data_IF_727551707916
#
_entry.id   IF_727551707916
#
_cell.length_a   1.000
_cell.length_b   1.000
_cell.length_c   1.000
_cell.angle_alpha   90.00
_cell.angle_beta   90.00
_cell.angle_gamma   90.00
#
_symmetry.space_group_name_H-M   'P 1'
#
loop_
_entity.id
_entity.type
_entity.pdbx_description
1 polymer ?
#
# COMPACT_ATOMS: atom_id res chain seq x y z
N UNK A 1 -42.34 16.63 18.41
CA UNK A 1 -40.94 15.90 18.94
C UNK A 1 -40.06 15.05 18.82
N UNK A 2 -39.97 14.53 17.71
CA UNK A 2 -39.52 13.14 17.19
C UNK A 2 -37.94 13.25 16.65
N UNK A 3 -36.91 12.81 17.58
CA UNK A 3 -35.53 12.89 17.37
C UNK A 3 -35.72 11.66 16.29
N UNK A 4 -34.65 11.85 14.96
CA UNK A 4 -34.03 11.17 14.11
C UNK A 4 -33.06 10.09 14.90
N UNK A 5 -33.31 9.01 14.79
CA UNK A 5 -32.58 7.86 15.03
C UNK A 5 -31.59 7.65 13.61
N UNK A 6 -30.59 8.18 14.27
CA UNK A 6 -29.12 7.88 12.96
C UNK A 6 -28.16 6.92 13.69
N UNK A 7 -28.54 5.80 12.80
CA UNK A 7 -27.75 4.18 13.43
C UNK A 7 -27.41 4.10 11.78
N UNK A 8 -26.76 4.75 11.08
CA UNK A 8 -25.76 4.07 10.16
C UNK A 8 -24.69 3.56 10.50
N UNK A 9 -25.03 2.23 11.55
CA UNK A 9 -23.74 1.41 11.58
C UNK A 9 -22.91 0.79 10.24
N UNK A 10 -21.88 1.43 10.23
CA UNK A 10 -20.93 1.06 8.85
C UNK A 10 -20.28 -0.20 9.55
N UNK A 11 -20.46 -1.52 8.56
CA UNK A 11 -20.17 -2.75 8.74
C UNK A 11 -18.90 -2.22 8.26
N UNK A 12 -17.71 -1.87 9.96
CA UNK A 12 -16.33 -2.03 9.83
C UNK A 12 -16.32 -3.88 9.80
N UNK A 13 -16.14 -4.31 8.66
CA UNK A 13 -15.36 -6.03 8.87
C UNK A 13 -14.22 -5.55 9.96
N UNK A 14 -14.25 -6.05 11.22
CA UNK A 14 -13.27 -6.14 12.16
C UNK A 14 -12.47 -7.37 11.98
N UNK A 15 -11.85 -7.39 11.09
CA UNK A 15 -10.56 -8.13 10.67
C UNK A 15 -9.12 -7.90 11.60
N UNK A 16 -8.80 -9.16 12.49
CA UNK A 16 -8.41 -8.63 13.86
C UNK A 16 -7.38 -7.55 13.84
N UNK A 17 -7.44 -6.19 14.73
CA UNK A 17 -6.33 -5.40 14.69
C UNK A 17 -5.40 -5.58 14.83
N UNK A 18 -4.21 -6.46 13.68
CA UNK A 18 -3.34 -7.57 13.98
C UNK A 18 -2.35 -6.54 14.65
N UNK A 19 -2.40 -6.62 15.79
CA UNK A 19 -1.25 -6.00 17.08
C UNK A 19 -0.21 -6.96 16.76
N UNK A 20 0.89 -6.94 15.85
CA UNK A 20 2.09 -7.45 16.43
C UNK A 20 2.25 -7.92 17.61
N UNK A 21 2.46 -9.09 17.87
CA UNK A 21 2.62 -9.43 19.27
C UNK A 21 4.29 -9.15 19.49
N UNK A 22 5.06 -9.17 18.85
CA UNK A 22 6.43 -7.95 18.75
C UNK A 22 6.11 -6.67 18.17
N UNK A 23 5.54 -5.74 18.84
CA UNK A 23 5.12 -4.66 17.67
C UNK A 23 6.53 -3.56 18.43
N UNK A 24 7.12 -3.23 17.08
CA UNK A 24 8.33 -2.14 16.77
C UNK A 24 7.91 -0.77 16.66
N UNK A 25 6.61 -0.57 16.15
CA UNK A 25 5.75 0.45 15.70
C UNK A 25 4.29 0.52 16.68
N UNK A 26 4.25 1.21 17.56
CA UNK A 26 2.46 1.04 18.10
C UNK A 26 1.89 2.82 17.91
N UNK A 27 1.05 2.40 17.02
CA UNK A 27 0.01 3.45 16.97
C UNK A 27 -0.79 3.48 17.58
N UNK A 28 -1.54 4.34 18.52
CA UNK A 28 -2.64 3.92 19.39
C UNK A 28 -3.98 5.78 19.47
N UNK A 29 -4.88 5.40 18.96
CA UNK A 29 -5.88 6.42 18.57
C UNK A 29 -5.53 7.62 18.10
N UNK A 30 -4.41 7.63 16.93
CA UNK A 30 -3.82 8.43 16.42
C UNK A 30 -4.50 9.54 15.72
N UNK A 31 -5.12 10.35 15.92
CA UNK A 31 -5.64 11.78 15.08
C UNK A 31 -4.70 12.81 14.57
N UNK A 32 -4.78 13.14 13.44
CA UNK A 32 -3.74 14.06 12.86
C UNK A 32 -4.63 15.29 12.17
N UNK A 33 -4.54 16.46 12.05
CA UNK A 33 -5.67 16.98 11.35
C UNK A 33 -4.45 18.50 11.16
N UNK A 34 -4.78 19.51 9.44
CA UNK A 34 -3.89 20.74 9.37
C UNK A 34 -5.17 21.21 9.13
N UNK A 35 -4.96 22.70 10.10
CA UNK A 35 -6.27 23.26 9.87
C UNK A 35 -7.58 22.91 10.24
N UNK A 36 -8.63 22.83 9.31
CA UNK A 36 -9.82 22.36 9.36
C UNK A 36 -9.85 20.78 8.47
N UNK A 37 -8.37 19.94 7.96
CA UNK A 37 -8.60 19.02 6.75
C UNK A 37 -7.85 17.66 8.41
N UNK A 38 -8.68 16.93 7.97
CA UNK A 38 -8.44 16.21 8.91
C UNK A 38 -8.10 15.06 7.87
N UNK A 39 -6.43 14.29 8.81
CA UNK A 39 -5.75 13.68 7.50
C UNK A 39 -5.64 12.22 8.57
N UNK A 40 -5.67 12.15 9.35
CA UNK A 40 -5.56 11.06 10.31
C UNK A 40 -7.05 10.88 11.18
N UNK A 41 -7.58 10.25 11.72
CA UNK A 41 -8.69 10.06 12.57
C UNK A 41 -8.91 8.38 13.59
N UNK A 42 -8.44 8.74 14.53
CA UNK A 42 -8.75 7.62 15.80
C UNK A 42 -8.18 6.18 15.23
N UNK A 43 -7.19 6.38 14.39
CA UNK A 43 -6.27 5.21 13.94
C UNK A 43 -5.39 4.45 14.91
N UNK A 44 -5.61 3.18 14.69
CA UNK A 44 -4.76 2.02 15.61
C UNK A 44 -4.16 1.18 14.72
N UNK A 45 -2.94 0.98 15.38
CA UNK A 45 -2.25 -0.01 14.21
C UNK A 45 -1.27 -0.44 15.00
N UNK A 46 -0.24 -1.54 14.33
CA UNK A 46 1.55 -1.12 14.83
C UNK A 46 1.84 -2.19 13.96
N UNK A 47 3.22 -2.01 13.71
CA UNK A 47 3.99 -2.94 12.93
C UNK A 47 5.06 -3.68 13.70
N UNK A 48 5.22 -4.77 12.92
CA UNK A 48 6.45 -5.48 13.59
C UNK A 48 7.90 -6.29 12.73
N UNK A 49 8.41 -6.88 13.22
CA UNK A 49 9.67 -7.39 12.44
C UNK A 49 8.88 -7.82 10.96
N UNK A 50 9.63 -7.99 9.54
CA UNK A 50 9.25 -8.28 9.05
C UNK A 50 8.62 -7.42 7.73
N UNK A 51 7.97 -7.29 7.00
CA UNK A 51 7.43 -6.09 5.55
C UNK A 51 6.12 -6.15 5.71
N UNK A 52 5.87 -5.04 6.82
CA UNK A 52 4.33 -4.60 6.07
C UNK A 52 3.89 -3.64 5.45
N UNK A 53 2.87 -3.58 4.33
CA UNK A 53 2.23 -2.97 3.57
C UNK A 53 1.09 -2.65 4.25
N UNK A 54 1.15 -0.72 3.77
CA UNK A 54 0.36 0.16 3.62
C UNK A 54 -0.32 1.01 2.71
N UNK A 55 -1.60 0.18 2.10
CA UNK A 55 -2.33 0.51 1.50
C UNK A 55 -3.28 1.75 1.21
N UNK A 56 -3.40 1.88 0.23
CA UNK A 56 -4.37 3.24 0.14
C UNK A 56 -4.99 4.33 -0.68
N UNK A 57 -6.01 4.58 -1.26
CA UNK A 57 -5.61 5.88 -2.26
C UNK A 57 -5.26 6.92 -1.94
N UNK A 58 -4.65 7.61 -2.82
CA UNK A 58 -3.86 9.27 -3.24
C UNK A 58 -4.84 9.64 -2.06
N UNK A 59 -4.46 10.78 -0.82
CA UNK A 59 -5.01 11.23 0.18
C UNK A 59 -5.40 10.70 1.34
N UNK A 60 -5.45 8.89 0.91
CA UNK A 60 -5.82 8.01 2.54
C UNK A 60 -5.35 8.14 3.54
N UNK A 61 -4.24 9.46 3.97
CA UNK A 61 -3.09 9.57 5.12
C UNK A 61 -2.23 8.64 5.19
N UNK A 62 -1.82 7.78 4.24
CA UNK A 62 -0.55 7.10 4.33
C UNK A 62 1.07 8.10 4.88
N UNK A 63 1.15 8.84 3.84
CA UNK A 63 2.32 10.08 4.15
C UNK A 63 1.79 10.83 5.38
N UNK A 64 0.84 10.96 5.39
CA UNK A 64 1.31 11.37 7.02
C UNK A 64 0.57 10.93 8.70
N UNK A 65 0.76 9.00 8.21
CA UNK A 65 0.85 8.26 9.13
C UNK A 65 1.89 7.97 9.16
N UNK A 66 3.01 7.80 8.18
CA UNK A 66 4.68 7.29 8.20
C UNK A 66 5.10 8.70 9.10
N UNK A 67 4.95 10.20 8.57
CA UNK A 67 5.47 11.40 9.13
C UNK A 67 5.31 11.12 10.49
N UNK A 68 4.37 10.72 10.87
CA UNK A 68 3.67 10.78 12.31
C UNK A 68 4.47 9.72 13.11
N UNK A 69 4.76 8.56 12.21
CA UNK A 69 5.68 7.06 12.96
C UNK A 69 7.29 7.53 12.79
N UNK A 70 7.54 8.71 12.19
CA UNK A 70 8.63 9.50 11.76
C UNK A 70 8.95 10.62 12.78
N UNK A 71 8.06 10.95 13.62
CA UNK A 71 8.08 11.95 14.28
C UNK A 71 7.83 13.47 13.12
N UNK A 72 8.38 13.82 12.49
CA UNK A 72 7.98 15.13 11.26
C UNK A 72 6.30 15.22 11.17
N UNK A 73 5.99 14.71 11.54
CA UNK A 73 4.29 15.66 12.09
C UNK A 73 3.76 15.71 13.32
N UNK A 74 3.33 16.51 13.84
CA UNK A 74 2.48 17.02 14.96
C UNK A 74 1.10 15.84 15.02
N UNK A 75 1.22 15.32 16.55
CA UNK A 75 0.30 14.32 16.70
C UNK A 75 -0.91 15.19 17.58
N UNK A 76 -1.47 14.97 17.50
CA UNK A 76 -3.27 16.48 17.58
C UNK A 76 -3.56 14.90 19.34
N UNK A 77 -4.02 14.29 18.51
CA UNK A 77 -4.69 13.04 19.55
C UNK A 77 -3.85 11.69 19.15
N UNK A 78 -3.95 10.98 20.40
CA UNK A 78 -3.37 9.31 20.87
C UNK A 78 -1.65 9.80 20.51
N UNK A 79 -0.93 8.34 20.61
CA UNK A 79 0.02 7.97 20.69
C UNK A 79 0.72 7.79 19.44
N UNK A 80 1.82 7.48 19.20
CA UNK A 80 2.76 7.24 18.49
C UNK A 80 4.64 6.35 19.25
N UNK A 81 4.71 5.42 19.59
CA UNK A 81 5.99 4.94 19.16
C UNK A 81 6.45 3.83 19.12
N UNK A 82 7.64 4.00 18.73
CA UNK A 82 8.91 3.17 18.14
C UNK A 82 9.59 2.99 18.90
N UNK A 83 10.20 1.33 19.17
CA UNK A 83 11.09 0.66 20.26
C UNK A 83 10.54 1.01 21.64
N UNK A 84 9.41 1.55 21.79
CA UNK A 84 8.54 1.82 23.79
C UNK A 84 8.82 2.98 23.36
N UNK A 85 9.28 3.78 22.11
CA UNK A 85 9.85 5.70 22.59
C UNK A 85 9.07 6.34 21.94
N UNK A 86 8.74 7.82 22.55
CA UNK A 86 7.71 8.68 21.29
C UNK A 86 8.97 9.16 20.33
N UNK A 87 8.41 9.29 19.31
CA UNK A 87 10.00 9.86 18.17
C UNK A 87 9.76 10.87 17.89
N UNK A 88 8.53 12.04 18.53
CA UNK A 88 8.86 13.79 19.31
C UNK A 88 9.45 13.92 20.08
N UNK A 89 9.75 13.21 20.97
CA UNK A 89 10.33 13.53 22.10
C UNK A 89 12.15 12.89 22.77
N UNK A 90 12.01 11.69 22.37
CA UNK A 90 13.31 10.73 22.22
C UNK A 90 13.95 10.98 20.99
N UNK A 91 14.96 12.12 20.70
CA UNK A 91 15.73 12.03 19.56
C UNK A 91 16.93 10.20 19.28
N UNK A 92 16.96 9.76 19.75
CA UNK A 92 17.54 8.34 20.18
C UNK A 92 17.05 7.43 19.18
N UNK A 93 15.61 7.48 19.03
CA UNK A 93 14.78 6.36 18.57
C UNK A 93 14.92 6.63 16.37
N UNK A 94 15.47 8.05 16.33
CA UNK A 94 15.95 8.39 14.90
C UNK A 94 17.34 7.62 14.48
N UNK A 95 18.37 7.16 15.15
CA UNK A 95 19.30 6.21 15.09
C UNK A 95 18.72 4.91 14.56
N UNK A 96 17.85 4.57 15.34
CA UNK A 96 16.96 3.53 14.64
C UNK A 96 16.56 3.53 13.60
N UNK A 97 15.76 4.21 12.93
CA UNK A 97 14.92 4.30 12.13
C UNK A 97 15.50 5.39 11.03
N UNK A 98 15.08 5.11 10.00
CA UNK A 98 15.10 5.37 8.37
C UNK A 98 13.59 5.96 7.97
N UNK A 99 13.50 7.11 7.10
CA UNK A 99 12.41 7.40 6.31
C UNK A 99 12.63 7.63 4.95
N UNK A 100 12.22 6.97 3.61
CA UNK A 100 12.67 7.29 2.44
C UNK A 100 11.60 8.09 1.82
N UNK A 101 10.85 9.22 1.62
CA UNK A 101 10.02 9.53 1.11
C UNK A 101 9.77 9.75 -0.32
N UNK A 102 8.71 9.75 -0.74
CA UNK A 102 8.09 10.01 -2.12
C UNK A 102 8.74 10.75 -2.71
N UNK A 103 8.86 12.09 -2.70
CA UNK A 103 9.61 13.42 -3.18
C UNK A 103 10.46 13.34 -3.53
N UNK A 104 10.94 13.31 -4.99
CA UNK A 104 12.48 13.08 -5.27
C UNK A 104 13.73 14.69 -4.95
N UNK A 105 13.25 15.18 -3.95
CA UNK A 105 14.03 15.96 -3.10
C UNK A 105 15.64 15.44 -2.75
N UNK A 106 16.52 15.65 -3.43
CA UNK A 106 17.87 14.97 -3.52
C UNK A 106 18.24 15.99 -3.64
N UNK A 107 19.87 16.58 -3.42
CA UNK A 107 20.53 17.83 -3.58
C UNK A 107 21.07 16.92 -5.20
N UNK A 108 20.70 17.53 -6.05
CA UNK A 108 21.11 17.20 -7.23
C UNK A 108 22.86 17.71 -7.92
N UNK A 109 23.56 18.35 -6.92
CA UNK A 109 24.62 18.68 -7.26
C UNK A 109 25.93 17.44 -6.66
N UNK A 110 25.20 17.09 -5.42
CA UNK A 110 26.26 16.00 -4.75
C UNK A 110 26.12 14.66 -5.86
N UNK A 111 27.29 13.76 -5.76
CA UNK A 111 27.19 12.79 -6.24
C UNK A 111 26.97 11.35 -5.13
N UNK A 112 26.32 10.19 -5.83
CA UNK A 112 25.72 9.12 -4.67
C UNK A 112 26.40 9.10 -3.78
N UNK A 113 27.99 8.75 -3.49
CA UNK A 113 28.71 8.66 -2.61
C UNK A 113 29.05 9.74 -1.53
N UNK A 114 28.73 11.04 -1.98
CA UNK A 114 28.89 12.21 -1.13
C UNK A 114 27.33 11.91 -0.67
N UNK A 115 26.64 11.50 -0.83
CA UNK A 115 24.63 11.79 -0.17
C UNK A 115 24.89 10.66 0.76
N UNK A 116 25.45 9.20 0.71
CA UNK A 116 25.62 8.64 1.39
C UNK A 116 26.97 8.97 2.62
N UNK A 117 27.71 9.42 1.95
CA UNK A 117 28.31 9.70 2.92
C UNK A 117 27.87 11.12 4.17
N UNK A 118 26.98 12.30 3.46
CA UNK A 118 26.60 13.14 4.33
C UNK A 118 25.47 12.19 5.28
N UNK A 119 24.85 11.34 4.65
CA UNK A 119 23.80 10.85 5.65
C UNK A 119 24.90 9.84 6.91
N UNK A 120 25.98 9.12 6.41
CA UNK A 120 26.54 8.47 7.66
C UNK A 120 27.02 9.12 8.56
N UNK A 121 27.61 10.41 8.26
CA UNK A 121 28.02 11.72 9.12
C UNK A 121 26.95 12.07 9.64
N UNK A 122 25.72 12.40 9.64
CA UNK A 122 24.30 12.93 10.17
C UNK A 122 24.34 11.83 11.41
N UNK A 123 24.19 10.21 10.88
CA UNK A 123 23.81 9.51 11.86
C UNK A 123 24.83 9.39 12.62
N UNK A 124 26.13 9.59 12.63
CA UNK A 124 27.40 8.71 13.37
C UNK A 124 27.49 7.58 12.70
N UNK A 125 27.71 7.03 12.24
CA UNK A 125 27.89 5.70 11.41
C UNK A 125 29.56 6.13 11.79
N UNK A 126 30.31 5.01 12.17
CA UNK A 126 31.50 4.42 12.43
C UNK A 126 32.27 3.37 11.44
N UNK A 127 31.24 2.51 10.56
CA UNK A 127 31.50 1.94 10.30
C UNK A 127 32.35 2.69 8.49
N UNK A 128 33.38 2.56 8.31
CA UNK A 128 34.18 3.13 6.93
C UNK A 128 33.16 2.39 5.55
N UNK A 129 32.97 1.66 6.06
CA UNK A 129 32.67 0.55 4.68
C UNK A 129 31.41 0.92 4.59
N UNK A 130 30.57 1.10 5.59
CA UNK A 130 29.04 1.11 5.31
C UNK A 130 28.63 2.14 4.22
N UNK A 131 28.95 3.30 3.74
CA UNK A 131 28.85 3.94 2.46
C UNK A 131 28.65 2.72 1.62
N UNK A 132 29.99 2.43 1.16
CA UNK A 132 29.66 1.76 -0.11
C UNK A 132 29.11 0.20 -0.09
N UNK A 133 28.97 -0.41 0.94
CA UNK A 133 27.91 -1.42 1.19
C UNK A 133 26.57 -1.14 0.50
N UNK A 134 26.16 0.11 1.73
CA UNK A 134 24.98 0.85 1.31
C UNK A 134 24.23 0.69 -0.42
N UNK A 135 25.38 1.15 -1.06
CA UNK A 135 25.34 1.93 -2.56
C UNK A 135 25.79 0.46 -3.55
N UNK A 136 26.16 -0.58 -2.99
CA UNK A 136 26.12 -2.20 -3.63
C UNK A 136 25.40 -2.56 -3.66
N UNK A 137 24.52 -2.40 -1.87
CA UNK A 137 23.01 -3.17 -1.60
C UNK A 137 21.82 -2.52 -3.25
N UNK A 138 22.00 -1.51 -3.50
CA UNK A 138 21.30 -0.58 -4.61
C UNK A 138 21.87 -0.95 -6.21
N UNK A 139 22.89 -1.33 -6.41
CA UNK A 139 23.69 -1.52 -7.56
C UNK A 139 23.74 -0.63 -8.04
N UNK A 140 24.51 0.86 -7.30
CA UNK A 140 25.12 2.14 -7.19
C UNK A 140 26.78 2.33 -7.07
N UNK A 141 26.86 1.73 -6.71
CA UNK A 141 28.62 1.29 -6.37
C UNK A 141 29.12 1.99 -7.67
N UNK A 142 28.78 1.28 -8.90
CA UNK A 142 30.08 1.21 -9.73
C UNK A 142 29.76 2.83 -10.63
N UNK A 143 28.60 3.46 -10.33
CA UNK A 143 28.17 5.03 -10.37
C UNK A 143 27.96 6.04 -9.55
N UNK A 144 28.69 5.51 -8.12
CA UNK A 144 28.57 5.89 -6.77
C UNK A 144 29.46 7.60 -7.04
N UNK A 145 30.17 7.54 -8.00
CA UNK A 145 31.29 9.21 -8.13
C UNK A 145 30.34 10.25 -9.27
N UNK A 146 29.40 9.63 -10.07
CA UNK A 146 28.41 10.64 -10.47
C UNK A 146 27.33 11.28 -10.04
N UNK A 147 27.02 12.56 -10.44
CA UNK A 147 25.96 13.42 -9.36
C UNK A 147 24.53 12.67 -9.89
N UNK A 148 24.06 12.78 -8.43
CA UNK A 148 22.56 12.24 -8.44
C UNK A 148 21.38 13.03 -9.66
N UNK A 149 22.19 14.49 -9.72
CA UNK A 149 21.29 15.32 -10.91
C UNK A 149 20.73 14.88 -12.13
N UNK A 150 21.83 13.84 -12.15
CA UNK A 150 22.11 12.83 -13.48
C UNK A 150 21.51 11.88 -13.99
N UNK A 151 21.20 11.54 -12.74
CA UNK A 151 20.34 10.15 -12.40
C UNK A 151 19.19 10.10 -13.16
N UNK A 152 18.72 8.69 -13.63
CA UNK A 152 16.90 8.50 -13.83
C UNK A 152 16.66 8.30 -12.51
N UNK A 153 14.77 8.64 -12.55
CA UNK A 153 14.50 8.32 -11.71
C UNK A 153 14.39 7.15 -10.42
N UNK A 154 14.25 6.23 -11.30
CA UNK A 154 14.34 5.15 -10.31
C UNK A 154 16.11 4.97 -9.84
N UNK A 155 17.31 5.74 -10.09
CA UNK A 155 18.37 5.90 -9.93
C UNK A 155 18.29 6.74 -8.86
N UNK A 156 17.61 7.71 -8.63
CA UNK A 156 17.68 8.35 -7.45
C UNK A 156 16.52 8.14 -6.27
N UNK A 157 15.70 7.49 -6.69
CA UNK A 157 15.10 6.45 -5.68
C UNK A 157 15.81 5.86 -5.04
N UNK A 158 16.94 4.36 -5.78
CA UNK A 158 17.94 3.86 -4.84
C UNK A 158 19.10 4.38 -4.12
N UNK A 159 19.33 5.67 -4.53
CA UNK A 159 20.48 6.77 -4.11
C UNK A 159 19.77 7.26 -2.71
N UNK A 160 18.53 7.38 -2.62
CA UNK A 160 17.77 7.71 -1.02
C UNK A 160 17.84 6.30 -0.59
N UNK A 161 17.25 5.23 -0.76
CA UNK A 161 17.21 3.91 -0.29
C UNK A 161 18.94 3.67 0.71
N UNK A 162 19.64 3.60 -0.65
CA UNK A 162 21.35 3.57 0.14
C UNK A 162 21.41 4.52 1.18
N UNK A 163 21.24 6.03 1.00
CA UNK A 163 21.08 6.72 2.20
C UNK A 163 20.91 6.24 3.64
N UNK A 164 19.36 6.19 3.06
CA UNK A 164 18.79 5.45 4.54
C UNK A 164 19.05 4.40 5.15
N UNK A 165 19.94 2.97 4.25
CA UNK A 165 19.93 2.06 4.98
C UNK A 165 21.56 2.13 5.45
N UNK A 166 22.29 3.27 5.09
CA UNK A 166 23.98 2.98 5.72
C UNK A 166 24.54 3.40 7.47
N UNK A 167 23.15 3.56 7.61
CA UNK A 167 22.48 4.22 9.35
C UNK A 167 22.24 2.23 10.20
N UNK A 168 22.16 1.44 9.10
CA UNK A 168 21.92 0.02 9.51
C UNK A 168 20.26 -0.31 10.51
N UNK A 169 19.25 0.70 9.58
CA UNK A 169 18.16 1.13 10.78
C UNK A 169 17.43 -0.27 10.99
N UNK A 170 16.95 -0.19 12.34
CA UNK A 170 15.79 -1.27 12.85
C UNK A 170 14.61 -1.26 12.51
N UNK A 171 13.94 0.01 12.03
CA UNK A 171 12.88 0.42 11.09
C UNK A 171 13.13 1.23 9.85
N UNK A 172 12.70 0.70 9.04
CA UNK A 172 12.58 1.25 7.78
C UNK A 172 11.65 1.35 7.03
N UNK A 173 11.06 2.90 7.01
CA UNK A 173 10.06 3.70 6.45
C UNK A 173 9.68 4.07 5.01
N UNK A 174 8.99 3.67 4.05
CA UNK A 174 9.54 3.78 3.00
C UNK A 174 8.05 4.32 2.05
N UNK A 175 8.00 5.53 1.43
CA UNK A 175 6.97 6.07 1.04
C UNK A 175 7.06 5.52 -0.41
N UNK A 176 6.10 5.25 -1.31
CA UNK A 176 5.73 4.41 -2.63
C UNK A 176 7.48 4.24 -3.21
N UNK A 177 8.00 3.56 -2.66
CA UNK A 177 9.11 3.32 -3.32
C UNK A 177 9.83 2.55 -4.54
N UNK A 178 8.73 2.14 -5.27
CA UNK A 178 8.53 1.47 -6.29
C UNK A 178 8.31 2.35 -7.32
N UNK A 179 7.78 3.62 -7.15
CA UNK A 179 7.77 5.01 -8.03
C UNK A 179 8.65 4.62 -9.04
N UNK A 180 8.91 5.08 -10.21
CA UNK A 180 9.34 5.10 -10.98
C UNK A 180 10.58 4.35 -11.37
N UNK A 181 10.80 2.90 -10.76
CA UNK A 181 11.41 1.74 -11.23
C UNK A 181 11.11 0.94 -12.23
N UNK A 182 11.93 0.80 -12.86
CA UNK A 182 11.00 -0.34 -14.22
C UNK A 182 11.05 -1.35 -13.95
N UNK A 183 10.98 -2.64 -14.50
CA UNK A 183 10.04 -4.16 -14.13
C UNK A 183 11.26 -4.74 -13.43
N UNK A 184 12.36 -4.92 -14.37
CA UNK A 184 13.55 -5.67 -13.36
C UNK A 184 13.98 -5.03 -12.34
N UNK A 185 14.51 -3.63 -11.65
CA UNK A 185 14.83 -2.26 -10.52
C UNK A 185 13.54 -3.02 -9.58
N UNK A 186 11.88 -3.00 -9.70
CA UNK A 186 11.47 -3.18 -9.14
C UNK A 186 11.30 -4.83 -8.11
N UNK A 187 11.74 -5.56 -9.22
CA UNK A 187 11.42 -6.96 -8.57
C UNK A 187 12.73 -6.93 -7.83
N UNK A 188 13.83 -6.23 -8.26
CA UNK A 188 15.49 -6.39 -6.98
C UNK A 188 14.77 -5.45 -5.67
N UNK A 189 14.01 -4.39 -5.95
CA UNK A 189 13.47 -3.70 -4.67
C UNK A 189 12.89 -4.68 -3.80
N UNK A 190 11.92 -5.05 -4.36
CA UNK A 190 10.75 -6.32 -3.85
C UNK A 190 12.14 -6.85 -3.46
N UNK A 191 13.05 -7.54 -3.46
CA UNK A 191 14.02 -9.31 -3.10
C UNK A 191 14.66 -8.36 -1.52
N UNK A 192 15.56 -7.07 -2.07
CA UNK A 192 15.76 -6.67 -0.66
C UNK A 192 15.00 -6.54 0.14
N UNK A 193 13.42 -5.54 0.10
CA UNK A 193 12.85 -5.04 1.23
C UNK A 193 12.54 -6.87 1.49
N UNK A 194 12.01 -7.62 0.75
CA UNK A 194 11.72 -9.23 1.59
C UNK A 194 12.91 -9.27 2.71
N UNK A 195 14.21 -9.30 2.11
CA UNK A 195 15.86 -9.53 3.01
C UNK A 195 15.67 -9.01 3.92
N UNK A 196 15.30 -7.51 4.02
CA UNK A 196 15.43 -6.92 4.94
C UNK A 196 14.41 -6.78 6.40
N UNK A 197 13.43 -7.48 6.10
CA UNK A 197 12.11 -8.22 7.03
C UNK A 197 12.59 -9.07 7.72
N UNK A 198 13.29 -10.55 6.80
CA UNK A 198 13.50 -11.41 7.11
C UNK A 198 14.87 -11.26 8.45
N UNK A 199 15.60 -10.38 7.88
CA UNK A 199 16.76 -9.96 9.11
C UNK A 199 16.15 -9.57 9.88
N UNK A 200 14.53 -9.68 10.36
CA UNK A 200 14.23 -8.94 11.65
C UNK A 200 14.18 -7.26 11.66
N UNK A 201 14.28 -6.79 10.71
CA UNK A 201 14.00 -5.49 10.88
C UNK A 201 12.34 -5.64 10.49
N UNK A 202 12.06 -3.90 10.95
CA UNK A 202 10.77 -3.49 10.95
C UNK A 202 10.77 -2.96 9.14
N UNK A 203 9.96 -3.34 8.13
CA UNK A 203 10.48 -2.40 6.74
C UNK A 203 8.28 -2.43 6.48
N UNK A 204 8.07 -0.90 6.60
CA UNK A 204 7.01 -0.08 6.38
C UNK A 204 7.12 0.02 5.14
N UNK A 205 6.03 -0.34 4.22
CA UNK A 205 6.34 0.13 2.58
C UNK A 205 5.09 0.42 2.32
N UNK A 206 4.62 2.24 1.87
CA UNK A 206 3.87 2.45 1.20
C UNK A 206 3.18 2.12 -0.24
N UNK A 207 2.16 1.79 -0.96
CA UNK A 207 1.73 1.56 -2.36
C UNK A 207 0.08 1.87 -2.23
N UNK A 208 -0.10 2.79 -3.52
CA UNK A 208 -1.52 2.30 -3.87
C UNK A 208 -1.78 1.45 -4.66
N UNK A 209 -0.69 0.38 -5.22
CA UNK A 209 -0.58 -0.27 -6.12
C UNK A 209 -0.94 -1.86 -5.14
N UNK A 210 -2.14 -2.62 -5.59
CA UNK A 210 -2.13 -3.60 -4.75
C UNK A 210 -0.94 -5.07 -4.60
N UNK A 211 -1.01 -5.03 -6.05
CA UNK A 211 0.05 -5.89 -6.46
C UNK A 211 1.18 -6.35 -5.70
N UNK A 212 2.18 -4.70 -5.73
CA UNK A 212 3.30 -4.40 -5.52
C UNK A 212 3.16 -4.74 -3.46
N UNK A 213 2.12 -4.42 -3.16
CA UNK A 213 1.75 -5.23 -1.76
C UNK A 213 1.58 -6.58 -1.32
N UNK A 214 1.05 -7.13 -2.08
CA UNK A 214 0.90 -8.71 -2.38
C UNK A 214 2.38 -9.67 -2.66
N UNK A 215 3.08 -8.97 -3.47
CA UNK A 215 4.65 -9.42 -3.58
C UNK A 215 5.58 -9.26 -2.36
N UNK A 216 5.18 -7.93 -1.87
CA UNK A 216 6.22 -7.44 -0.73
C UNK A 216 5.97 -7.85 0.36
N UNK A 217 4.28 -7.66 1.59
CA UNK A 217 3.68 -7.82 2.58
C UNK A 217 3.16 -9.06 2.92
N UNK A 218 3.71 -9.53 3.65
CA UNK A 218 3.08 -10.59 4.48
C UNK A 218 1.39 -10.55 5.14
N UNK A 219 2.14 -8.86 5.73
CA UNK A 219 0.74 -7.98 6.48
C UNK A 219 0.53 -6.71 6.43
N UNK A 220 -0.76 -6.35 5.89
CA UNK A 220 -1.15 -5.47 5.05
C UNK A 220 -1.92 -4.51 6.01
N UNK A 221 -2.29 -2.97 5.75
CA UNK A 221 -2.69 -2.33 6.50
C UNK A 221 -3.12 -1.15 5.42
N UNK A 222 -4.72 -1.17 5.22
CA UNK A 222 -5.62 -0.41 4.53
C UNK A 222 -6.24 0.84 5.48
N UNK A 223 -5.33 2.14 4.48
CA UNK A 223 -6.56 3.01 5.29
C UNK A 223 -7.09 3.75 3.78
N UNK A 224 -8.25 4.13 4.73
CA UNK A 224 -9.32 5.07 3.70
C UNK A 224 -9.79 6.31 4.13
N UNK A 225 -9.33 7.23 3.81
CA UNK A 225 -9.96 8.77 4.15
C UNK A 225 -9.52 8.96 5.60
N UNK A 226 -8.22 8.58 5.63
CA UNK A 226 -7.62 9.26 7.44
C UNK A 226 -8.10 7.63 8.07
N UNK A 227 -8.55 6.64 7.89
CA UNK A 227 -9.18 5.78 8.62
C UNK A 227 -8.74 4.43 8.53
N UNK A 228 -8.77 3.38 9.63
CA UNK A 228 -8.00 2.24 9.50
C UNK A 228 -9.28 1.66 8.66
N UNK A 229 -9.24 0.99 7.39
CA UNK A 229 -10.50 0.30 6.43
C UNK A 229 -10.53 -1.60 6.78
N UNK A 230 -8.68 -1.49 6.68
CA UNK A 230 -8.77 -3.22 7.32
C UNK A 230 -7.34 -3.56 7.72
N UNK A 231 -7.06 -4.46 8.13
CA UNK A 231 -5.26 -4.55 9.08
C UNK A 231 -5.82 -6.29 8.84
N UNK A 232 -4.34 -6.93 8.42
CA UNK A 232 -4.31 -8.29 8.35
C UNK A 232 -3.45 -8.91 7.39
N UNK A 233 -2.82 -9.87 7.56
CA UNK A 233 -2.03 -11.15 6.39
C UNK A 233 -3.32 -10.82 4.85
N UNK A 234 -2.30 -11.14 4.08
CA UNK A 234 -2.97 -11.20 2.47
C UNK A 234 -4.19 -12.05 2.24
N UNK A 235 -4.18 -13.32 2.97
CA UNK A 235 -5.30 -14.17 3.07
C UNK A 235 -6.97 -13.14 3.56
N UNK A 236 -6.56 -12.72 4.79
CA UNK A 236 -7.46 -12.36 5.23
C UNK A 236 -7.99 -11.47 4.85
N UNK A 237 -7.25 -10.30 3.47
CA UNK A 237 -7.72 -9.37 3.29
C UNK A 237 -8.23 -9.48 1.92
N UNK A 238 -7.82 -10.58 1.54
CA UNK A 238 -8.60 -11.31 0.21
C UNK A 238 -9.64 -12.05 0.34
N UNK A 239 -10.02 -12.59 1.48
CA UNK A 239 -11.02 -13.40 1.85
C UNK A 239 -12.49 -12.38 1.74
N UNK A 240 -11.75 -11.03 2.76
CA UNK A 240 -12.67 -10.05 3.44
C UNK A 240 -13.22 -9.48 1.56
N UNK A 241 -12.30 -9.28 0.71
CA UNK A 241 -12.78 -8.83 -0.88
C UNK A 241 -13.60 -9.98 -1.54
N UNK A 242 -13.44 -11.61 -1.00
CA UNK A 242 -14.10 -12.05 -1.92
C UNK A 242 -15.85 -12.67 -1.28
N UNK A 243 -15.53 -11.65 -0.11
CA UNK A 243 -17.33 -11.39 0.19
C UNK A 243 -17.91 -10.05 -0.59
N UNK A 244 -17.14 -9.46 -1.46
CA UNK A 244 -17.80 -8.15 -1.97
C UNK A 244 -18.13 -8.53 -3.35
N UNK A 245 -19.12 -8.38 -3.64
CA UNK A 245 -19.73 -8.95 -5.32
C UNK A 245 -18.51 -7.99 -6.09
N UNK A 246 -17.78 -8.92 -7.03
CA UNK A 246 -17.31 -9.00 -7.81
C UNK A 246 -17.95 -8.24 -9.79
N UNK A 247 -17.70 -7.20 -10.16
CA UNK A 247 -18.15 -6.40 -10.92
C UNK A 247 -17.12 -7.24 -12.71
N UNK A 248 -18.08 -7.35 -13.75
CA UNK A 248 -17.43 -7.89 -15.03
C UNK A 248 -18.26 -7.47 -15.51
N UNK A 249 -17.75 -6.63 -16.39
CA UNK A 249 -18.44 -5.97 -18.04
C UNK A 249 -17.95 -7.13 -19.05
N UNK A 250 -19.76 -7.02 -19.40
CA UNK A 250 -19.71 -8.65 -20.69
C UNK A 250 -20.31 -7.32 -21.92
N UNK A 251 -19.51 -7.56 -23.12
CA UNK A 251 -19.83 -7.11 -24.15
C UNK A 251 -20.44 -8.37 -25.28
N UNK A 252 -21.32 -8.30 -25.59
CA UNK A 252 -21.77 -9.40 -26.68
C UNK A 252 -23.20 -8.94 -27.99
N UNK A 253 -23.35 -9.82 -28.62
CA UNK A 253 -24.25 -9.54 -30.03
C UNK A 253 -26.03 -9.26 -29.07
N UNK A 254 -26.12 -10.08 -28.61
CA UNK A 254 -27.48 -10.24 -27.91
C UNK A 254 -27.53 -10.01 -26.23
N UNK A 255 -27.01 -8.52 -25.23
CA UNK A 255 -27.13 -8.50 -24.59
C UNK A 255 -28.19 -8.94 -23.60
N UNK A 256 -29.40 -8.75 -24.24
CA UNK A 256 -30.65 -9.30 -23.31
C UNK A 256 -31.12 -10.58 -22.97
N UNK A 257 -30.47 -11.65 -24.37
CA UNK A 257 -30.87 -12.96 -24.05
C UNK A 257 -29.45 -13.57 -23.01
N UNK A 258 -28.33 -13.12 -23.28
CA UNK A 258 -27.39 -13.22 -22.11
C UNK A 258 -27.74 -12.90 -20.53
N UNK A 259 -27.86 -11.57 -20.74
CA UNK A 259 -28.70 -11.50 -18.85
C UNK A 259 -29.69 -12.38 -18.38
N UNK A 260 -30.22 -12.69 -19.16
CA UNK A 260 -32.17 -13.53 -18.88
C UNK A 260 -31.17 -15.37 -18.27
N UNK A 261 -29.90 -15.64 -19.15
CA UNK A 261 -29.36 -16.42 -18.59
C UNK A 261 -28.33 -16.61 -17.78
N UNK A 262 -27.84 -15.58 -17.52
CA UNK A 262 -26.87 -15.45 -16.25
C UNK A 262 -27.17 -15.45 -15.02
N UNK A 263 -28.98 -14.78 -15.14
CA UNK A 263 -29.61 -14.78 -13.86
C UNK A 263 -29.95 -15.81 -13.23
N UNK A 264 -30.04 -16.89 -13.70
CA UNK A 264 -30.13 -18.13 -13.39
C UNK A 264 -29.14 -19.21 -13.01
N UNK A 265 -27.88 -18.56 -13.15
CA UNK A 265 -26.14 -19.07 -12.39
C UNK A 265 -26.76 -18.59 -10.74
N UNK A 266 -26.10 -19.65 -9.85
CA UNK A 266 -25.94 -19.10 -8.16
C UNK A 266 -24.98 -17.96 -8.30
N UNK A 267 -23.70 -18.52 -8.90
CA UNK A 267 -22.44 -17.38 -8.84
C UNK A 267 -23.01 -15.90 -9.41
N UNK A 268 -24.29 -15.90 -9.73
CA UNK A 268 -24.33 -14.35 -10.17
C UNK A 268 -25.64 -13.74 -9.26
N UNK A 269 -25.21 -12.36 -9.00
CA UNK A 269 -25.95 -11.93 -8.02
C UNK A 269 -26.88 -10.79 -8.51
N UNK A 270 -26.50 -10.01 -9.59
CA UNK A 270 -27.06 -9.51 -10.31
C UNK A 270 -26.44 -8.87 -11.69
N UNK A 271 -27.71 -8.61 -12.36
CA UNK A 271 -26.74 -8.16 -13.95
C UNK A 271 -27.76 -6.87 -14.02
N UNK A 272 -26.74 -5.67 -14.54
CA UNK A 272 -27.42 -4.60 -15.10
C UNK A 272 -26.96 -4.38 -16.46
N UNK A 273 -27.82 -3.47 -16.97
CA UNK A 273 -27.37 -2.94 -18.42
C UNK A 273 -26.98 -1.46 -18.38
N UNK A 274 -26.02 -1.21 -19.38
CA UNK A 274 -25.45 0.17 -19.57
C UNK A 274 -26.22 0.55 -20.58
N UNK A 275 -26.38 1.50 -20.49
CA UNK A 275 -27.82 2.24 -21.62
C UNK A 275 -27.38 2.79 -22.78
N UNK A 276 -26.20 3.00 -23.05
CA UNK A 276 -24.88 3.62 -24.49
C UNK A 276 -24.53 2.58 -25.41
N UNK A 277 -24.52 0.99 -24.90
CA UNK A 277 -23.22 0.62 -25.16
C UNK A 277 -23.55 -0.83 -25.54
N UNK A 278 -25.05 -1.39 -25.22
CA UNK A 278 -25.17 -3.01 -25.19
C UNK A 278 -24.17 -3.71 -24.51
N UNK A 279 -23.75 -3.33 -23.05
CA UNK A 279 -22.72 -3.73 -22.21
C UNK A 279 -23.63 -4.29 -21.19
N UNK A 280 -22.98 -5.17 -20.38
CA UNK A 280 -23.79 -5.78 -19.28
C UNK A 280 -22.76 -5.68 -18.13
N UNK A 281 -23.27 -4.95 -17.20
CA UNK A 281 -22.10 -5.57 -15.26
C UNK A 281 -23.16 -6.82 -15.00
N UNK A 282 -22.44 -7.66 -14.51
CA UNK A 282 -22.51 -8.81 -13.82
C UNK A 282 -21.64 -8.82 -12.58
N UNK A 283 -22.76 -8.95 -11.49
CA UNK A 283 -21.92 -8.82 -10.01
C UNK A 283 -22.18 -10.37 -9.77
N UNK A 284 -20.78 -11.00 -9.07
CA UNK A 284 -20.42 -11.99 -8.95
C UNK A 284 -19.69 -12.06 -7.48
N UNK A 285 -20.01 -13.08 -6.66
CA UNK A 285 -19.08 -13.55 -5.56
C UNK A 285 -17.85 -14.58 -5.54
N UNK A 286 -18.39 -15.06 -6.86
CA UNK A 286 -17.83 -16.21 -7.53
C UNK A 286 -17.40 -16.28 -9.08
N UNK A 287 -16.02 -15.09 -9.25
CA UNK A 287 -15.54 -14.70 -10.54
C UNK A 287 -14.96 -15.96 -10.98
N UNK A 288 -14.19 -16.97 -10.39
CA UNK A 288 -13.82 -18.20 -10.91
C UNK A 288 -14.68 -18.68 -12.07
N UNK A 289 -15.83 -19.38 -11.41
CA UNK A 289 -16.65 -19.98 -11.81
C UNK A 289 -18.20 -19.40 -13.00
N UNK A 290 -17.75 -17.72 -12.47
CA UNK A 290 -18.54 -17.00 -13.80
C UNK A 290 -17.72 -17.43 -14.85
N UNK A 291 -16.62 -17.04 -14.87
CA UNK A 291 -15.40 -17.26 -15.65
C UNK A 291 -15.16 -18.53 -16.74
N UNK A 292 -15.83 -19.59 -15.75
CA UNK A 292 -15.78 -21.20 -16.40
C UNK A 292 -17.20 -21.22 -17.23
N UNK A 293 -17.94 -20.51 -16.35
CA UNK A 293 -20.07 -20.73 -16.82
C UNK A 293 -19.95 -19.68 -18.15
N UNK A 294 -19.41 -18.37 -18.41
CA UNK A 294 -20.31 -17.31 -19.25
C UNK A 294 -19.74 -18.23 -20.67
N UNK A 295 -18.37 -18.31 -20.76
CA UNK A 295 -18.02 -19.04 -22.03
C UNK A 295 -18.79 -20.23 -22.84
N UNK A 296 -19.34 -20.88 -21.47
CA UNK A 296 -20.16 -21.96 -21.47
C UNK A 296 -21.55 -21.79 -21.91
N UNK A 297 -21.98 -20.82 -21.46
CA UNK A 297 -23.56 -20.27 -21.94
C UNK A 297 -23.67 -19.18 -22.56
N UNK A 298 -22.69 -18.32 -23.43
CA UNK A 298 -22.88 -17.59 -24.36
C UNK A 298 -22.54 -18.45 -25.90
N UNK A 299 -22.03 -20.11 -25.78
CA UNK A 299 -22.38 -21.08 -26.63
C UNK A 299 -23.48 -21.69 -26.80
N UNK A 300 -24.32 -22.10 -25.85
CA UNK A 300 -25.20 -22.85 -25.91
C UNK A 300 -26.55 -21.90 -26.23
N UNK A 301 -26.08 -20.82 -25.50
CA UNK A 301 -27.65 -19.87 -26.02
C UNK A 301 -27.12 -19.27 -27.87
N UNK A 302 -25.76 -19.25 -28.37
CA UNK A 302 -25.48 -19.16 -29.63
C UNK A 302 -25.16 -17.62 -29.73
N UNK A 303 -24.74 -16.82 -28.55
CA UNK A 303 -24.56 -15.54 -28.33
C UNK A 303 -22.86 -15.46 -28.34
N UNK A 304 -22.36 -14.73 -29.53
CA UNK A 304 -20.69 -14.23 -29.16
C UNK A 304 -20.70 -13.26 -28.33
N UNK A 305 -19.72 -13.05 -27.62
CA UNK A 305 -18.94 -12.45 -26.45
C UNK A 305 -17.95 -11.87 -27.32
N UNK A 306 -17.86 -10.39 -27.00
CA UNK A 306 -16.44 -9.50 -28.04
C UNK A 306 -15.95 -9.03 -26.93
N UNK A 307 -16.27 -8.81 -25.54
CA UNK A 307 -15.31 -8.63 -25.02
C UNK A 307 -15.75 -8.96 -23.07
N UNK A 308 -14.81 -9.31 -22.11
CA UNK A 308 -15.27 -9.72 -20.94
C UNK A 308 -13.89 -9.10 -20.15
N UNK A 309 -14.34 -8.29 -19.09
CA UNK A 309 -13.33 -7.31 -18.63
C UNK A 309 -13.57 -7.19 -17.20
N UNK A 310 -12.62 -7.78 -16.26
CA UNK A 310 -13.23 -7.15 -14.71
C UNK A 310 -13.26 -6.09 -14.81
N UNK A 311 -14.36 -5.23 -14.01
CA UNK A 311 -13.97 -3.56 -13.31
C UNK A 311 -13.58 -3.32 -12.37
N UNK A 312 -13.46 -4.46 -11.27
CA UNK A 312 -13.18 -4.52 -9.89
C UNK A 312 -11.29 -4.49 -9.70
N UNK A 313 -10.58 -4.97 -10.69
CA UNK A 313 -9.46 -5.34 -10.44
C UNK A 313 -8.34 -4.14 -9.74
N UNK A 314 -9.30 -2.75 -9.78
CA UNK A 314 -8.51 -1.81 -9.19
C UNK A 314 -8.51 -1.60 -7.80
N UNK A 315 -7.75 -1.42 -7.19
CA UNK A 315 -8.01 -0.97 -5.13
C UNK A 315 -8.98 0.05 -5.21
N UNK A 316 -9.26 0.92 -6.58
CA UNK A 316 -10.05 2.13 -6.35
C UNK A 316 -11.57 1.60 -6.46
N UNK A 317 -12.20 0.79 -7.07
CA UNK A 317 -13.09 0.07 -6.59
C UNK A 317 -13.51 -0.79 -5.57
N UNK A 318 -12.57 -0.86 -4.68
CA UNK A 318 -12.73 -1.42 -3.71
C UNK A 318 -13.04 -0.80 -2.77
N UNK A 319 -11.93 0.39 -2.75
CA UNK A 319 -12.35 1.43 -2.13
C UNK A 319 -13.39 2.22 -1.81
N UNK A 320 -14.04 2.39 -2.87
CA UNK A 320 -15.49 2.87 -3.32
C UNK A 320 -16.63 1.81 -2.52
N UNK A 321 -16.56 1.01 -2.27
CA UNK A 321 -17.50 -0.15 -1.83
C UNK A 321 -17.17 0.00 -0.27
N UNK A 322 -15.71 0.12 -0.07
CA UNK A 322 -15.40 0.12 1.70
C UNK A 322 -16.10 1.29 2.31
N UNK A 323 -16.30 2.69 1.39
CA UNK A 323 -16.64 3.49 1.46
C UNK A 323 -17.77 4.00 1.81
N UNK A 324 -19.09 3.21 0.81
CA UNK A 324 -20.13 3.69 1.09
C UNK A 324 -20.95 3.02 2.22
#
# INVERSE_FOLDING_TARGET
>A
MTSPDSTSSENIVHIDPAIATDATVEVNALSVWFGPKVALSDLTCSFGPGVSGLLGPNGAGKTTLMRAITGLVGVNEGTVRVAGRDPRRDRSVHREMALVPEDEAVPGGLTARQLVNYMADLRRVTDRDGPDRALRTVDLLDVADRQVGTFSKGMRQRAKIAAALVSDPGVLVLDEPLNGADPVQRLHLIALFKQLGADGRTVIVSSHVLNEVERLAERVIVLVHGRLAAAGGQRAIRDAMDDTPRHVLVRCDDSRRLAAALVGLDSVRGVTFEAKRDELIVQTLQARELAIALPRLARAQSIRLLEVRPLDDSLESLFRELVR
#
